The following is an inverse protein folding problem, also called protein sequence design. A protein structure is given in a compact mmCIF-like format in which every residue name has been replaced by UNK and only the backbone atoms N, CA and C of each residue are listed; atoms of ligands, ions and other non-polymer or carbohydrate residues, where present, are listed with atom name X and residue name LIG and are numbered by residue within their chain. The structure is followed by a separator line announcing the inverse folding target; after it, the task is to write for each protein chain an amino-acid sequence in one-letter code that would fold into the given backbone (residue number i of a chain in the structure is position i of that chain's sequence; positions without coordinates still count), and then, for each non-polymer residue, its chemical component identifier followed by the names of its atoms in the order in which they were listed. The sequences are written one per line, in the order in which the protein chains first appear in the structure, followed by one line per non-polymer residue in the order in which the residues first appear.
data_IF_342524123393
#
_entry.id   IF_342524123393
#
_cell.length_a   1.000
_cell.length_b   1.000
_cell.length_c   1.000
_cell.angle_alpha   90.00
_cell.angle_beta   90.00
_cell.angle_gamma   90.00
#
_symmetry.space_group_name_H-M   'P 1'
#
loop_
_entity.id
_entity.type
_entity.pdbx_description
1 polymer ?
#
# COMPACT_ATOMS: atom_id res chain seq x y z
N UNK A 1 -20.37 -7.70 -5.74
CA UNK A 1 -20.77 -8.99 -5.02
C UNK A 1 -21.50 -9.79 -5.15
N UNK A 2 -22.81 -9.01 -3.88
CA UNK A 2 -23.92 -10.20 -3.68
C UNK A 2 -24.79 -10.20 -4.45
N UNK A 3 -25.13 -9.72 -5.45
CA UNK A 3 -26.13 -9.57 -6.84
C UNK A 3 -26.27 -11.04 -7.29
N UNK A 4 -24.93 -11.81 -7.76
CA UNK A 4 -25.31 -13.06 -8.35
C UNK A 4 -25.79 -14.04 -6.85
N UNK A 5 -25.54 -13.92 -6.32
CA UNK A 5 -25.12 -14.28 -4.58
C UNK A 5 -26.98 -14.62 -4.39
N UNK A 6 -27.53 -13.39 -4.41
CA UNK A 6 -29.02 -12.83 -3.73
C UNK A 6 -30.13 -13.24 -5.07
N UNK A 7 -29.09 -13.46 -6.77
CA UNK A 7 -30.30 -13.55 -7.38
C UNK A 7 -30.93 -15.28 -7.49
N UNK A 8 -29.61 -16.07 -6.55
CA UNK A 8 -29.24 -17.47 -6.67
C UNK A 8 -30.29 -18.26 -5.71
N UNK A 9 -30.17 -17.14 -4.31
CA UNK A 9 -31.34 -17.12 -2.76
C UNK A 9 -32.64 -17.23 -3.89
N UNK A 10 -32.60 -16.19 -4.19
CA UNK A 10 -34.55 -16.17 -4.14
C UNK A 10 -34.89 -16.79 -5.46
N UNK A 11 -34.03 -17.03 -6.47
CA UNK A 11 -34.63 -17.46 -7.66
C UNK A 11 -34.72 -19.25 -7.58
N UNK A 12 -33.48 -19.88 -7.10
CA UNK A 12 -33.21 -20.93 -6.65
C UNK A 12 -33.37 -22.06 -5.47
N UNK A 13 -33.08 -21.13 -4.81
CA UNK A 13 -33.10 -21.41 -3.25
C UNK A 13 -34.33 -21.77 -2.57
N UNK A 14 -35.02 -20.04 -3.04
CA UNK A 14 -36.52 -19.93 -2.84
C UNK A 14 -36.53 -18.63 -1.28
N UNK A 15 -35.63 -18.34 -1.34
CA UNK A 15 -35.64 -17.21 -0.30
C UNK A 15 -36.88 -15.92 -0.75
N UNK A 16 -37.37 -15.57 0.34
CA UNK A 16 -37.70 -14.13 -0.19
C UNK A 16 -37.50 -12.74 0.72
N UNK A 17 -36.96 -12.04 -0.02
CA UNK A 17 -36.30 -10.82 0.71
C UNK A 17 -37.33 -9.51 1.79
N UNK A 18 -37.28 -9.51 2.74
CA UNK A 18 -37.89 -9.08 4.13
C UNK A 18 -38.44 -10.06 4.61
N UNK A 19 -38.59 -11.00 4.40
CA UNK A 19 -38.95 -12.10 5.22
C UNK A 19 -38.19 -13.30 5.62
N UNK A 20 -37.33 -14.04 4.75
CA UNK A 20 -36.25 -15.08 5.39
C UNK A 20 -35.03 -14.65 4.70
N UNK A 21 -34.83 -13.66 3.79
CA UNK A 21 -33.52 -12.82 3.62
C UNK A 21 -33.70 -11.29 3.28
N UNK A 22 -32.46 -10.80 4.75
CA UNK A 22 -32.21 -9.56 4.36
C UNK A 22 -30.96 -8.96 4.74
N UNK A 23 -30.89 -7.85 4.31
CA UNK A 23 -29.73 -7.20 4.83
C UNK A 23 -29.29 -6.07 5.28
N UNK A 24 -28.13 -5.87 6.32
CA UNK A 24 -28.04 -5.29 7.24
C UNK A 24 -26.38 -3.97 6.54
N UNK A 25 -26.91 -3.30 5.90
CA UNK A 25 -26.00 -1.95 5.25
C UNK A 25 -25.45 -1.51 6.37
N UNK A 26 -24.46 -1.24 6.13
CA UNK A 26 -23.85 0.56 7.14
C UNK A 26 -22.53 1.16 6.06
N UNK A 27 -22.35 2.39 7.10
CA UNK A 27 -21.36 3.20 6.54
C UNK A 27 -20.38 2.35 6.80
N UNK A 28 -19.57 1.82 5.48
CA UNK A 28 -18.72 1.31 5.73
C UNK A 28 -17.35 2.34 6.03
N UNK A 29 -17.49 3.58 5.74
CA UNK A 29 -16.51 4.56 6.15
C UNK A 29 -15.62 4.88 7.40
N UNK A 30 -16.84 4.39 8.11
CA UNK A 30 -16.74 4.55 9.99
C UNK A 30 -16.22 3.21 10.41
N UNK A 31 -15.31 3.58 11.38
CA UNK A 31 -15.16 2.55 12.29
C UNK A 31 -15.92 1.62 13.39
N UNK A 32 -15.80 0.55 13.81
CA UNK A 32 -17.22 0.09 14.36
C UNK A 32 -17.71 0.39 15.55
N UNK A 33 -16.76 0.98 16.36
CA UNK A 33 -17.31 2.08 17.21
C UNK A 33 -18.22 3.01 17.53
N UNK A 34 -17.80 3.47 16.26
CA UNK A 34 -18.85 4.69 15.89
C UNK A 34 -20.03 4.52 15.13
N UNK A 35 -20.15 3.26 14.79
CA UNK A 35 -21.53 2.75 13.92
C UNK A 35 -22.45 2.72 15.17
N UNK A 36 -22.31 1.71 16.23
CA UNK A 36 -23.34 2.32 17.15
C UNK A 36 -23.67 3.61 18.00
N UNK A 37 -23.54 4.58 18.13
CA UNK A 37 -23.05 5.43 18.65
C UNK A 37 -23.93 6.74 17.53
N UNK A 38 -23.22 6.65 16.27
CA UNK A 38 -24.08 7.30 15.05
C UNK A 38 -25.20 6.62 14.69
N UNK A 39 -25.25 5.57 14.20
CA UNK A 39 -26.31 4.87 13.38
C UNK A 39 -27.21 3.87 13.96
N UNK A 40 -27.14 3.38 15.33
CA UNK A 40 -27.40 2.32 16.01
C UNK A 40 -27.41 0.90 15.49
N UNK A 41 -26.33 0.80 14.61
CA UNK A 41 -26.70 0.40 13.66
C UNK A 41 -26.44 -1.84 14.24
N UNK A 42 -25.39 -1.87 15.11
CA UNK A 42 -25.55 -3.05 15.97
C UNK A 42 -26.94 -3.03 16.97
N UNK A 43 -27.65 -2.61 17.32
CA UNK A 43 -28.96 -2.50 18.14
C UNK A 43 -29.78 -2.70 16.75
N UNK A 44 -29.94 -2.19 15.73
CA UNK A 44 -30.89 -2.18 14.96
C UNK A 44 -30.69 -3.47 13.79
N UNK A 45 -29.22 -4.25 13.59
CA UNK A 45 -28.65 -5.54 13.52
C UNK A 45 -29.49 -6.22 14.45
N UNK A 46 -29.57 -6.40 15.33
CA UNK A 46 -30.11 -7.24 16.29
C UNK A 46 -31.55 -7.30 16.49
N UNK A 47 -32.41 -6.27 16.30
CA UNK A 47 -33.96 -6.33 16.12
C UNK A 47 -33.80 -7.36 14.53
N UNK A 48 -33.17 -6.55 13.77
CA UNK A 48 -33.33 -7.63 12.25
C UNK A 48 -32.89 -9.11 12.34
N UNK A 49 -32.14 -9.55 13.41
CA UNK A 49 -31.95 -11.24 13.08
C UNK A 49 -33.46 -11.55 14.46
N UNK A 50 -33.62 -10.79 15.40
CA UNK A 50 -34.68 -11.08 16.47
C UNK A 50 -36.44 -11.03 14.74
N UNK A 51 -36.31 -10.05 14.36
CA UNK A 51 -37.32 -10.47 13.76
C UNK A 51 -37.51 -11.46 12.70
N UNK A 52 -36.22 -11.41 12.13
CA UNK A 52 -35.97 -12.85 11.12
C UNK A 52 -36.62 -13.89 11.57
N UNK A 53 -35.95 -14.33 12.89
CA UNK A 53 -36.13 -15.67 14.02
C UNK A 53 -36.97 -15.67 13.98
N UNK A 54 -38.26 -14.26 14.49
CA UNK A 54 -39.63 -14.89 14.76
C UNK A 54 -40.63 -15.24 13.07
N UNK A 55 -40.11 -14.35 12.23
CA UNK A 55 -40.89 -14.54 10.92
C UNK A 55 -40.53 -16.06 10.16
N UNK A 56 -39.13 -16.60 10.56
CA UNK A 56 -38.67 -17.99 10.28
C UNK A 56 -39.18 -18.84 11.15
N UNK A 57 -39.90 -18.77 11.94
CA UNK A 57 -40.97 -20.01 12.89
C UNK A 57 -39.56 -20.52 13.58
N UNK A 58 -38.95 -19.31 14.87
CA UNK A 58 -38.09 -19.38 15.40
C UNK A 58 -36.79 -20.62 15.23
N UNK A 59 -36.43 -20.17 13.54
CA UNK A 59 -35.33 -20.85 13.33
C UNK A 59 -34.13 -19.58 13.56
N UNK A 60 -32.40 -20.45 14.16
CA UNK A 60 -31.46 -19.56 13.80
C UNK A 60 -31.34 -18.58 12.70
N UNK A 61 -30.61 -17.38 12.94
CA UNK A 61 -30.43 -16.83 11.57
C UNK A 61 -28.61 -17.75 11.25
N UNK A 62 -28.58 -17.07 9.28
CA UNK A 62 -26.76 -17.38 8.97
C UNK A 62 -26.77 -15.93 8.49
N UNK A 63 -25.60 -15.65 9.46
CA UNK A 63 -24.85 -14.48 8.85
C UNK A 63 -24.08 -14.53 8.09
N UNK A 64 -24.28 -14.15 6.40
CA UNK A 64 -23.02 -14.23 5.51
C UNK A 64 -22.44 -13.03 5.39
N UNK A 65 -21.19 -12.66 5.22
CA UNK A 65 -21.06 -11.90 5.08
C UNK A 65 -19.55 -11.80 4.62
N UNK A 66 -18.82 -10.38 3.87
CA UNK A 66 -17.74 -10.53 2.70
C UNK A 66 -16.73 -9.18 3.28
N UNK A 67 -15.13 -9.54 3.07
CA UNK A 67 -14.50 -8.49 2.87
C UNK A 67 -14.25 -7.93 4.64
N UNK A 68 -14.47 -7.08 4.59
CA UNK A 68 -14.72 -6.23 5.83
C UNK A 68 -16.47 -6.30 6.77
N UNK A 69 -17.13 -7.14 5.98
CA UNK A 69 -18.35 -6.75 6.22
C UNK A 69 -18.12 -8.10 7.44
N UNK A 70 -16.91 -9.12 7.18
CA UNK A 70 -17.21 -10.30 8.03
C UNK A 70 -16.09 -9.52 9.60
N UNK A 71 -15.70 -8.93 9.31
CA UNK A 71 -15.00 -8.58 10.81
C UNK A 71 -16.14 -7.18 11.21
N UNK A 72 -16.75 -7.21 10.88
CA UNK A 72 -18.01 -5.90 10.97
C UNK A 72 -19.09 -6.76 11.98
N UNK A 73 -19.29 -8.03 11.29
CA UNK A 73 -20.48 -9.10 11.91
C UNK A 73 -19.60 -10.35 12.97
N UNK A 74 -18.42 -9.96 12.80
CA UNK A 74 -17.74 -10.41 14.22
C UNK A 74 -17.47 -9.79 15.25
N UNK A 75 -17.71 -8.33 15.21
CA UNK A 75 -17.76 -7.08 16.51
C UNK A 75 -18.89 -7.26 16.56
N UNK A 76 -20.58 -7.35 15.75
CA UNK A 76 -21.34 -7.67 15.94
C UNK A 76 -21.75 -8.91 17.25
N UNK A 77 -21.58 -9.84 16.61
CA UNK A 77 -21.10 -10.96 17.76
C UNK A 77 -20.59 -10.83 19.43
N UNK A 78 -19.88 -9.70 19.17
CA UNK A 78 -18.93 -9.51 20.09
C UNK A 78 -20.34 -7.94 21.45
N UNK A 79 -20.95 -7.79 20.21
CA UNK A 79 -21.98 -6.81 21.14
C UNK A 79 -22.75 -7.38 21.68
N UNK A 80 -23.33 -8.43 20.91
CA UNK A 80 -24.41 -9.01 21.58
C UNK A 80 -24.27 -10.29 22.76
N UNK A 81 -23.20 -10.64 22.46
CA UNK A 81 -21.82 -11.06 23.84
C UNK A 81 -22.16 -10.39 25.00
N UNK A 82 -22.02 -8.88 25.10
CA UNK A 82 -21.49 -7.71 25.89
C UNK A 82 -23.38 -7.75 26.65
N UNK A 83 -24.18 -7.43 25.45
CA UNK A 83 -25.55 -6.80 25.54
C UNK A 83 -26.70 -7.79 25.86
N UNK A 84 -26.59 -9.14 25.30
CA UNK A 84 -27.63 -10.41 25.66
C UNK A 84 -27.48 -11.47 26.33
N UNK A 85 -25.76 -11.90 25.99
CA UNK A 85 -25.18 -12.76 26.82
C UNK A 85 -24.94 -14.12 25.89
N UNK A 86 -24.34 -14.79 26.07
CA UNK A 86 -24.63 -15.98 25.18
C UNK A 86 -25.57 -17.10 24.58
N UNK A 87 -26.04 -17.30 25.90
CA UNK A 87 -27.49 -17.80 25.37
C UNK A 87 -28.43 -17.26 24.36
N UNK A 88 -28.22 -15.71 24.09
CA UNK A 88 -28.64 -15.52 23.08
C UNK A 88 -28.32 -15.41 21.63
N UNK A 89 -27.03 -15.55 21.73
CA UNK A 89 -26.12 -16.26 20.14
C UNK A 89 -26.70 -17.31 19.86
N UNK A 90 -26.54 -18.21 20.75
CA UNK A 90 -26.75 -19.49 20.46
C UNK A 90 -27.91 -19.99 20.12
N UNK A 91 -28.87 -18.99 20.67
CA UNK A 91 -30.38 -19.21 20.23
C UNK A 91 -30.79 -18.76 19.12
N UNK A 92 -29.94 -17.45 18.48
CA UNK A 92 -30.63 -16.72 17.09
C UNK A 92 -29.74 -16.34 16.26
N UNK A 93 -28.36 -17.41 16.27
CA UNK A 93 -27.22 -17.36 15.27
C UNK A 93 -27.17 -18.88 15.19
N UNK A 94 -27.49 -19.37 13.58
CA UNK A 94 -26.83 -20.69 13.36
C UNK A 94 -25.74 -20.49 13.10
N UNK A 95 -25.31 -20.07 12.09
CA UNK A 95 -23.51 -19.94 11.54
C UNK A 95 -23.49 -18.57 10.98
N UNK A 96 -21.81 -18.29 11.42
CA UNK A 96 -21.50 -17.28 11.03
C UNK A 96 -20.15 -17.52 9.89
N UNK A 97 -20.46 -17.15 9.09
CA UNK A 97 -19.96 -17.63 7.52
C UNK A 97 -19.35 -16.17 6.99
N UNK A 98 -18.38 -15.95 7.48
CA UNK A 98 -16.97 -14.65 6.38
C UNK A 98 -16.36 -15.77 5.43
N UNK A 99 -16.75 -14.52 4.48
CA UNK A 99 -15.54 -15.18 3.26
C UNK A 99 -14.85 -13.90 2.21
N UNK A 100 -13.71 -14.12 2.76
CA UNK A 100 -12.59 -13.49 2.29
C UNK A 100 -12.34 -12.41 3.40
N UNK A 101 -12.49 -12.25 4.49
CA UNK A 101 -12.69 -11.51 5.74
C UNK A 101 -11.04 -11.31 6.01
N UNK A 102 -10.47 -10.20 6.39
CA UNK A 102 -9.35 -9.75 6.98
C UNK A 102 -9.85 -9.55 8.91
N UNK A 103 -9.90 -10.97 9.67
CA UNK A 103 -9.80 -10.68 11.05
C UNK A 103 -8.63 -10.11 11.40
N UNK A 104 -7.58 -10.26 10.97
CA UNK A 104 -6.09 -10.16 11.57
C UNK A 104 -5.65 -8.50 10.98
N UNK A 105 -6.57 -7.90 10.32
CA UNK A 105 -5.70 -6.44 9.23
C UNK A 105 -5.57 -7.26 7.59
N UNK A 106 -5.44 -6.63 6.85
CA UNK A 106 -5.14 -6.78 5.16
C UNK A 106 -3.54 -5.53 5.09
N UNK A 107 -2.96 -5.98 4.78
CA UNK A 107 -1.52 -4.71 4.33
C UNK A 107 -2.38 -4.10 2.89
N UNK A 108 -3.25 -4.29 2.42
CA UNK A 108 -4.08 -3.01 1.60
C UNK A 108 -4.19 -1.88 2.34
N UNK A 109 -4.59 -2.11 3.55
CA UNK A 109 -5.32 -0.46 4.51
C UNK A 109 -4.09 -0.18 4.24
N UNK A 110 -2.82 -0.94 5.06
CA UNK A 110 -1.67 0.14 5.08
C UNK A 110 -1.08 0.42 4.26
N UNK A 111 -0.84 -0.25 2.64
CA UNK A 111 -0.33 0.48 1.88
C UNK A 111 -1.37 1.33 1.07
N UNK A 112 -3.06 1.61 1.23
CA UNK A 112 -3.42 2.84 0.90
C UNK A 112 -3.54 4.02 1.66
N UNK A 113 -3.49 4.13 2.94
CA UNK A 113 -3.30 5.04 4.18
C UNK A 113 -1.68 5.62 3.88
N UNK A 114 -0.70 4.85 3.93
CA UNK A 114 0.47 5.07 4.38
C UNK A 114 1.25 5.06 3.47
N UNK A 115 1.62 4.35 3.04
CA UNK A 115 2.76 3.79 1.78
C UNK A 115 2.13 5.00 0.32
N UNK A 116 2.13 3.71 -0.90
CA UNK A 116 1.57 3.95 -1.89
C UNK A 116 0.99 4.86 -2.78
N UNK A 117 -0.20 4.75 -1.70
CA UNK A 117 -1.41 5.05 -1.95
C UNK A 117 -2.42 4.11 -2.89
N UNK A 118 -3.94 4.29 -2.97
CA UNK A 118 -4.53 3.31 -3.15
C UNK A 118 -6.09 4.29 -3.70
N UNK A 119 -6.49 4.08 -4.98
CA UNK A 119 -7.30 4.74 -5.46
C UNK A 119 -8.80 4.17 -5.28
N UNK A 120 -8.62 2.78 -4.84
CA UNK A 120 -9.91 1.55 -4.98
C UNK A 120 -10.52 1.24 -5.80
N UNK A 121 -10.06 1.30 -6.84
CA UNK A 121 -10.87 1.06 -7.95
C UNK A 121 -11.23 2.42 -8.63
N UNK A 122 -11.33 4.13 -7.97
CA UNK A 122 -11.53 5.42 -8.82
C UNK A 122 -10.35 5.96 -9.45
N UNK A 123 -9.41 5.24 -9.96
CA UNK A 123 -8.30 5.68 -11.03
C UNK A 123 -8.79 6.97 -11.78
N UNK A 124 -10.05 6.65 -12.45
CA UNK A 124 -10.76 7.65 -13.24
C UNK A 124 -11.00 9.31 -12.27
N UNK A 125 -11.09 9.06 -11.09
CA UNK A 125 -11.27 10.20 -10.39
C UNK A 125 -10.49 10.79 -9.17
N UNK A 126 -10.06 9.95 -9.13
CA UNK A 126 -8.86 10.35 -8.34
C UNK A 126 -7.17 10.15 -8.68
N UNK A 127 -6.07 11.37 -8.34
CA UNK A 127 -5.25 10.95 -8.38
C UNK A 127 -4.70 9.99 -7.41
N UNK A 128 -3.73 9.45 -7.37
CA UNK A 128 -3.11 9.04 -5.96
C UNK A 128 -2.82 9.76 -4.87
N UNK A 129 -2.14 10.89 -4.62
CA UNK A 129 -2.37 11.62 -3.78
C UNK A 129 -3.35 11.81 -3.21
N UNK A 130 -4.68 11.84 -3.81
CA UNK A 130 -5.91 12.27 -3.16
C UNK A 130 -6.86 11.00 -2.76
N UNK A 131 -6.28 9.69 -3.63
CA UNK A 131 -6.28 8.15 -2.95
C UNK A 131 -5.90 8.06 -1.42
N UNK A 132 -4.79 8.65 -1.40
CA UNK A 132 -4.20 8.72 0.24
C UNK A 132 -4.96 9.56 1.40
N UNK A 133 -5.40 10.33 0.92
CA UNK A 133 -6.63 11.47 1.69
C UNK A 133 -7.37 10.81 1.75
N UNK A 134 -7.99 10.47 1.00
CA UNK A 134 -9.42 9.78 1.21
C UNK A 134 -9.11 8.76 2.03
N UNK A 135 -7.96 7.23 1.95
CA UNK A 135 -7.75 6.51 2.61
C UNK A 135 -7.67 6.73 4.37
N UNK A 136 -6.90 8.20 4.02
CA UNK A 136 -6.72 8.45 5.82
C UNK A 136 -7.97 9.09 6.52
N UNK A 137 -9.15 9.21 5.32
CA UNK A 137 -10.21 9.70 6.26
C UNK A 137 -11.41 9.29 6.60
N UNK A 138 -11.23 8.01 5.65
CA UNK A 138 -11.83 6.52 6.25
C UNK A 138 -11.12 5.81 7.55
N UNK A 139 -12.15 6.10 8.86
CA UNK A 139 -11.21 5.26 10.18
C UNK A 139 -11.76 4.00 10.11
N UNK A 140 -12.32 3.14 8.87
CA UNK A 140 -12.39 2.16 8.88
C UNK A 140 -11.35 1.34 8.07
N UNK A 141 -10.81 1.99 7.38
CA UNK A 141 -9.37 1.80 6.80
C UNK A 141 -8.51 1.06 7.56
N UNK A 142 -8.18 1.99 9.11
CA UNK A 142 -7.30 2.17 9.96
C UNK A 142 -7.54 1.11 10.88
N UNK A 143 -8.41 0.17 10.98
CA UNK A 143 -9.41 -1.14 11.50
C UNK A 143 -9.03 -2.02 10.71
N UNK A 144 -8.19 -2.09 9.62
CA UNK A 144 -7.90 -2.70 9.05
C UNK A 144 -6.67 -3.24 9.08
N UNK A 145 -5.67 -2.38 9.39
CA UNK A 145 -4.34 -2.52 9.86
C UNK A 145 -3.89 -3.50 10.49
N UNK A 146 -2.91 -4.44 9.53
CA UNK A 146 -2.42 -5.68 10.36
C UNK A 146 -2.15 -5.54 11.78
N UNK A 147 -2.63 -6.36 12.42
CA UNK A 147 -2.65 -6.70 13.77
C UNK A 147 -1.05 -7.42 14.49
N UNK A 148 -1.03 -7.14 15.45
CA UNK A 148 0.66 -7.96 15.83
C UNK A 148 0.51 -9.65 16.09
N UNK A 149 0.59 -10.53 15.44
CA UNK A 149 0.06 -12.05 15.30
C UNK A 149 1.40 -12.65 16.27
N UNK A 150 0.90 -13.69 16.62
CA UNK A 150 1.57 -14.46 17.73
C UNK A 150 2.91 -14.86 16.58
N UNK A 151 3.92 -14.87 17.96
CA UNK A 151 5.35 -15.66 17.00
C UNK A 151 5.47 -16.66 16.14
N UNK A 152 4.36 -17.35 16.32
CA UNK A 152 4.27 -18.88 15.72
C UNK A 152 3.70 -18.56 14.09
N UNK A 153 3.36 -17.31 13.76
CA UNK A 153 2.18 -16.95 12.92
C UNK A 153 3.52 -15.84 11.82
N UNK A 154 3.42 -15.84 10.55
CA UNK A 154 4.47 -15.45 9.76
C UNK A 154 3.36 -14.00 9.69
N UNK A 155 4.10 -13.12 10.16
CA UNK A 155 3.26 -11.22 9.51
C UNK A 155 2.92 -11.24 8.66
N UNK A 156 2.06 -10.53 8.68
CA UNK A 156 1.27 -10.73 7.24
C UNK A 156 1.61 -9.25 6.30
N UNK A 157 2.79 -8.49 6.95
CA UNK A 157 3.05 -7.17 6.58
C UNK A 157 4.49 -7.88 7.08
N UNK A 158 5.50 -7.46 6.46
CA UNK A 158 7.30 -7.44 6.86
C UNK A 158 7.60 -5.92 6.67
N UNK A 159 7.20 -5.19 7.17
CA UNK A 159 7.81 -3.90 6.83
C UNK A 159 9.30 -4.06 7.52
N UNK A 160 9.70 -4.25 5.96
CA UNK A 160 11.55 -4.16 6.34
C UNK A 160 12.18 -3.26 7.27
N UNK A 161 13.22 -2.80 7.93
CA UNK A 161 13.95 -2.37 8.66
C UNK A 161 15.04 -1.55 7.27
N UNK A 162 14.75 -1.79 6.12
CA UNK A 162 15.73 -0.85 5.03
C UNK A 162 14.57 -0.03 4.43
N UNK A 163 14.94 1.22 4.60
CA UNK A 163 14.18 1.91 3.51
C UNK A 163 14.95 2.06 2.15
N UNK A 164 13.92 2.42 1.16
CA UNK A 164 14.50 2.64 -0.30
C UNK A 164 14.67 4.40 -0.75
N UNK A 165 15.86 4.65 -1.37
CA UNK A 165 15.77 6.00 -1.88
C UNK A 165 16.31 5.41 -3.20
N UNK A 166 15.23 6.39 -3.81
CA UNK A 166 15.15 6.28 -4.99
C UNK A 166 14.92 7.81 -6.04
N UNK A 167 16.11 7.71 -6.74
CA UNK A 167 16.62 8.24 -7.48
C UNK A 167 16.14 8.97 -8.79
N UNK A 168 15.20 9.91 -8.86
CA UNK A 168 15.00 10.14 -10.15
C UNK A 168 15.01 11.35 -10.86
N UNK A 169 15.91 11.42 -11.71
CA UNK A 169 16.35 12.82 -12.90
C UNK A 169 15.32 13.07 -14.01
N UNK A 170 14.29 13.80 -13.67
CA UNK A 170 13.15 14.15 -14.66
C UNK A 170 13.57 14.98 -15.17
N UNK A 171 14.37 15.81 -15.24
CA UNK A 171 14.44 16.90 -16.20
C UNK A 171 16.01 16.60 -17.20
N UNK A 172 15.41 16.92 -18.38
CA UNK A 172 16.54 16.85 -19.18
C UNK A 172 18.05 17.70 -18.99
N UNK A 173 19.17 17.05 -19.05
CA UNK A 173 20.46 17.50 -18.92
C UNK A 173 21.12 18.19 -20.34
N UNK A 174 21.39 19.59 -20.17
CA UNK A 174 22.07 20.24 -21.44
C UNK A 174 23.61 19.89 -20.97
N UNK A 175 24.08 19.41 -22.00
CA UNK A 175 25.53 18.98 -21.83
C UNK A 175 26.60 20.21 -22.11
N UNK A 176 26.13 21.06 -23.03
CA UNK A 176 26.69 22.27 -23.27
C UNK A 176 26.83 23.45 -21.96
N UNK A 177 25.61 23.62 -21.27
CA UNK A 177 25.88 24.23 -19.79
C UNK A 177 26.74 24.20 -19.07
N UNK A 178 26.89 22.25 -19.08
CA UNK A 178 27.99 21.69 -17.74
C UNK A 178 29.15 22.07 -18.44
N UNK A 179 29.39 21.36 -20.00
CA UNK A 179 30.39 21.17 -20.28
C UNK A 179 30.89 22.60 -21.58
N UNK A 180 30.89 23.71 -21.01
CA UNK A 180 30.85 25.17 -21.74
C UNK A 180 31.89 25.27 -22.70
N UNK A 181 32.99 24.24 -21.78
CA UNK A 181 34.42 24.13 -22.88
C UNK A 181 35.08 23.08 -23.77
N UNK A 182 33.72 22.42 -24.30
CA UNK A 182 33.49 20.94 -24.97
C UNK A 182 32.85 21.33 -26.28
N UNK A 183 33.51 21.47 -27.73
CA UNK A 183 33.56 21.74 -29.06
C UNK A 183 32.78 20.78 -29.37
N UNK A 184 32.42 19.18 -29.03
CA UNK A 184 31.52 18.90 -29.81
C UNK A 184 31.18 17.38 -28.17
N UNK A 185 30.03 16.46 -28.85
CA UNK A 185 29.36 15.61 -27.66
C UNK A 185 29.51 14.19 -28.73
N UNK A 186 29.79 13.70 -29.34
CA UNK A 186 29.57 12.56 -30.52
C UNK A 186 29.62 11.11 -29.40
N UNK A 187 30.03 10.91 -28.26
CA UNK A 187 29.86 10.03 -28.19
C UNK A 187 28.70 9.74 -26.49
N UNK A 188 27.61 8.39 -26.79
CA UNK A 188 26.80 8.09 -25.64
C UNK A 188 27.59 8.13 -24.11
N UNK A 189 27.13 8.71 -23.38
CA UNK A 189 26.84 9.19 -22.06
C UNK A 189 26.14 8.22 -21.21
N UNK A 190 26.19 7.94 -19.93
CA UNK A 190 25.86 7.24 -19.14
C UNK A 190 25.95 7.67 -17.49
N UNK A 191 24.67 7.40 -17.14
CA UNK A 191 24.45 8.35 -15.51
C UNK A 191 25.03 7.56 -14.76
N UNK A 192 25.84 7.45 -13.73
CA UNK A 192 26.13 6.62 -12.44
C UNK A 192 25.62 7.51 -11.47
N UNK A 193 25.29 7.15 -10.13
CA UNK A 193 24.35 7.45 -9.03
C UNK A 193 25.17 6.54 -8.20
N UNK A 194 26.13 7.08 -7.46
CA UNK A 194 26.15 6.53 -6.09
C UNK A 194 25.81 6.75 -4.22
N UNK A 195 25.77 5.69 -3.75
CA UNK A 195 25.18 6.04 -2.43
C UNK A 195 25.97 4.88 -1.21
N UNK A 196 26.83 5.65 -0.56
CA UNK A 196 27.44 5.32 0.33
C UNK A 196 28.87 4.23 -0.37
N UNK A 197 28.71 2.47 -0.76
CA UNK A 197 29.91 2.44 -1.22
C UNK A 197 29.73 1.47 -2.49
N UNK A 198 27.75 2.00 -2.77
CA UNK A 198 27.11 1.05 -3.52
C UNK A 198 27.18 2.06 -5.06
N UNK A 199 27.27 1.93 -6.33
CA UNK A 199 26.92 3.00 -7.52
C UNK A 199 26.33 1.81 -8.71
N UNK A 200 25.15 2.48 -8.88
CA UNK A 200 23.99 1.64 -9.97
C UNK A 200 24.27 2.76 -11.13
N UNK A 201 24.07 1.83 -12.66
CA UNK A 201 24.64 2.87 -13.56
C UNK A 201 23.78 2.55 -14.76
N UNK A 202 23.05 3.76 -15.41
CA UNK A 202 22.42 3.37 -16.57
C UNK A 202 23.10 2.93 -18.02
N UNK A 203 22.14 2.78 -18.65
CA UNK A 203 22.53 2.52 -20.14
C UNK A 203 23.04 3.62 -20.78
N UNK A 204 24.03 3.29 -21.62
CA UNK A 204 24.53 4.63 -22.01
C UNK A 204 23.25 5.13 -23.60
N UNK A 205 23.11 6.92 -23.55
CA UNK A 205 22.40 7.16 -24.31
C UNK A 205 23.01 8.16 -25.15
N UNK A 206 22.51 8.51 -26.23
CA UNK A 206 23.40 9.49 -27.78
C UNK A 206 22.69 10.66 -27.00
N UNK A 207 23.52 12.06 -27.26
CA UNK A 207 22.66 13.20 -27.06
C UNK A 207 21.82 13.42 -27.87
N UNK A 208 20.82 14.30 -28.06
CA UNK A 208 19.46 14.51 -29.16
C UNK A 208 20.20 15.90 -29.90
N UNK A 209 19.72 16.44 -30.41
CA UNK A 209 20.40 17.15 -31.62
C UNK A 209 20.91 18.34 -31.11
N UNK A 210 19.79 18.41 -29.91
CA UNK A 210 20.05 20.14 -28.80
C UNK A 210 21.27 19.92 -27.64
N UNK A 211 22.02 18.70 -27.57
CA UNK A 211 23.30 18.15 -26.83
C UNK A 211 22.58 18.26 -25.45
N UNK A 212 21.09 17.67 -25.70
CA UNK A 212 20.29 17.32 -24.29
C UNK A 212 20.32 15.29 -23.77
N UNK A 213 20.60 15.47 -23.28
CA UNK A 213 20.32 13.90 -22.80
C UNK A 213 19.24 13.95 -21.48
N UNK A 214 18.32 12.78 -21.87
CA UNK A 214 17.51 12.42 -21.31
C UNK A 214 17.59 10.97 -20.76
N UNK A 215 17.89 11.52 -19.15
CA UNK A 215 18.02 9.55 -18.59
C UNK A 215 16.56 9.19 -18.08
N UNK A 216 15.38 8.20 -18.69
CA UNK A 216 14.32 7.69 -18.19
C UNK A 216 14.85 6.46 -16.94
N UNK A 217 15.65 6.47 -15.86
CA UNK A 217 16.24 5.49 -15.43
C UNK A 217 15.93 5.98 -13.69
N UNK A 218 15.28 5.26 -13.29
CA UNK A 218 15.01 5.54 -11.10
C UNK A 218 16.38 4.38 -10.78
N UNK A 219 17.05 4.92 -10.40
CA UNK A 219 17.90 4.26 -9.24
C UNK A 219 17.52 4.44 -7.39
N UNK A 220 17.81 2.77 -7.43
CA UNK A 220 16.91 2.46 -6.19
C UNK A 220 17.65 2.27 -5.21
N UNK A 221 18.55 2.64 -4.03
CA UNK A 221 19.52 2.51 -2.96
C UNK A 221 18.77 2.01 -2.09
N UNK A 222 19.46 0.56 -1.32
CA UNK A 222 18.75 -0.11 0.14
C UNK A 222 19.23 1.09 0.90
N UNK A 223 18.64 1.68 2.04
CA UNK A 223 18.86 2.67 3.07
C UNK A 223 18.76 2.20 4.23
N UNK A 224 19.79 2.06 5.25
CA UNK A 224 19.41 2.17 6.71
C UNK A 224 17.89 2.68 7.45
N UNK A 225 17.21 2.12 7.97
CA UNK A 225 15.57 2.70 8.27
C UNK A 225 15.66 4.25 9.44
N UNK A 226 17.15 4.56 10.11
CA UNK A 226 17.21 5.59 11.01
C UNK A 226 18.72 5.50 10.84
N UNK A 227 19.00 7.36 11.60
CA UNK A 227 20.62 7.31 12.08
C UNK A 227 20.74 6.79 13.69
N UNK A 228 21.38 5.54 13.48
CA UNK A 228 21.85 4.89 14.48
C UNK A 228 22.31 5.54 15.80
N UNK A 229 21.62 5.43 17.23
CA UNK A 229 21.59 6.11 18.09
C UNK A 229 23.25 6.56 18.72
N UNK A 230 24.60 5.38 17.91
CA UNK A 230 25.98 5.33 18.14
C UNK A 230 26.33 5.85 16.89
N UNK A 231 25.93 7.67 16.93
CA UNK A 231 26.89 8.13 16.75
C UNK A 231 28.30 8.01 14.81
N UNK A 232 28.00 7.13 13.95
CA UNK A 232 28.62 6.13 12.98
C UNK A 232 28.20 6.29 11.82
N UNK A 233 27.75 7.68 11.33
CA UNK A 233 27.02 7.92 9.99
C UNK A 233 27.86 7.27 8.94
N UNK A 234 27.66 6.42 8.27
CA UNK A 234 28.39 5.77 6.78
C UNK A 234 27.88 7.20 6.22
N UNK A 235 28.97 7.55 5.43
CA UNK A 235 28.60 8.46 4.46
C UNK A 235 27.23 8.47 3.44
N UNK A 236 26.79 9.05 3.75
CA UNK A 236 25.23 9.43 3.05
C UNK A 236 25.16 10.51 2.23
N UNK A 237 26.02 10.10 1.15
CA UNK A 237 26.34 11.23 0.38
C UNK A 237 25.91 10.70 -1.00
N UNK A 238 25.07 11.25 -1.95
CA UNK A 238 24.63 10.68 -2.95
C UNK A 238 25.67 11.68 -4.19
N UNK A 239 26.10 10.58 -4.81
CA UNK A 239 27.53 11.59 -5.66
C UNK A 239 26.98 11.03 -7.25
N UNK A 240 26.61 12.53 -8.30
CA UNK A 240 25.93 11.67 -9.33
C UNK A 240 27.05 12.07 -10.34
N UNK A 241 27.04 11.16 -11.22
CA UNK A 241 28.39 11.25 -12.02
C UNK A 241 27.93 11.00 -13.65
N UNK A 242 28.69 11.42 -14.56
CA UNK A 242 28.17 11.40 -15.90
C UNK A 242 29.16 10.44 -16.86
N UNK A 243 29.20 9.42 -17.42
CA UNK A 243 30.55 8.56 -17.29
C UNK A 243 30.21 7.91 -19.30
N UNK A 244 31.19 8.27 -19.83
CA UNK A 244 31.87 7.96 -21.27
C UNK A 244 32.36 6.93 -21.65
N UNK A 245 31.62 6.05 -22.64
CA UNK A 245 32.57 4.96 -22.63
C UNK A 245 34.11 5.12 -23.18
N UNK A 246 35.50 4.85 -22.37
CA UNK A 246 36.29 4.88 -22.44
C UNK A 246 37.25 4.40 -23.76
N UNK A 247 37.81 5.10 -24.52
CA UNK A 247 39.09 4.60 -25.30
C UNK A 247 39.36 3.35 -24.80
N UNK A 248 39.54 2.38 -25.44
CA UNK A 248 40.39 0.83 -24.86
C UNK A 248 41.38 1.20 -26.23
N UNK A 249 42.68 1.64 -25.50
CA UNK A 249 44.29 1.08 -26.20
C UNK A 249 44.96 1.98 -25.07
N UNK A 250 45.63 0.93 -24.24
CA UNK A 250 47.37 1.01 -24.13
C UNK A 250 47.95 1.93 -23.33
N UNK A 251 48.03 1.86 -22.27
CA UNK A 251 49.28 2.49 -21.13
C UNK A 251 48.69 3.68 -20.36
N UNK A 252 49.06 3.73 -18.88
CA UNK A 252 48.70 4.73 -18.16
C UNK A 252 46.85 4.52 -18.10
N UNK A 253 46.88 4.08 -16.57
CA UNK A 253 45.42 4.60 -16.04
C UNK A 253 45.08 6.14 -15.87
N UNK A 254 45.40 6.51 -16.95
CA UNK A 254 44.76 8.38 -17.13
C UNK A 254 43.34 7.92 -17.11
N UNK A 255 42.33 7.10 -16.20
CA UNK A 255 40.82 8.08 -16.64
C UNK A 255 40.78 9.59 -15.99
N UNK A 256 40.95 10.71 -18.06
CA UNK A 256 40.08 11.54 -17.36
C UNK A 256 39.18 11.86 -16.40
N UNK A 257 39.85 12.25 -15.55
CA UNK A 257 38.61 12.55 -14.56
C UNK A 257 37.55 13.69 -14.97
N UNK A 258 36.51 13.39 -15.44
CA UNK A 258 35.77 14.43 -15.44
C UNK A 258 35.06 14.93 -13.58
N UNK A 259 36.15 14.94 -13.27
CA UNK A 259 36.02 15.82 -11.74
C UNK A 259 35.29 17.27 -11.93
N UNK A 260 34.32 16.96 -12.49
CA UNK A 260 33.52 17.99 -12.16
C UNK A 260 32.11 17.15 -12.00
N UNK A 261 32.64 16.58 -10.29
CA UNK A 261 31.44 16.17 -9.70
C UNK A 261 30.40 17.52 -9.26
N UNK A 262 29.45 17.13 -10.02
CA UNK A 262 28.38 17.80 -9.13
C UNK A 262 27.76 17.48 -8.44
N UNK A 263 28.61 17.87 -7.30
CA UNK A 263 28.26 17.70 -5.76
C UNK A 263 26.79 18.60 -5.51
N UNK A 264 25.89 18.13 -6.16
CA UNK A 264 24.72 18.00 -5.22
C UNK A 264 24.69 17.49 -4.05
N UNK A 265 25.80 17.92 -2.93
CA UNK A 265 25.79 17.78 -1.60
C UNK A 265 24.38 18.36 -1.30
N UNK A 266 23.27 17.26 -1.44
CA UNK A 266 22.07 17.30 -0.43
C UNK A 266 22.28 16.51 0.21
N UNK A 267 22.43 17.58 1.70
CA UNK A 267 22.24 16.63 2.72
C UNK A 267 20.63 16.06 2.90
N UNK A 268 20.21 15.19 2.90
CA UNK A 268 19.18 13.98 2.81
C UNK A 268 19.43 14.63 4.41
N UNK A 269 18.81 15.51 4.75
CA UNK A 269 17.66 15.46 6.27
C UNK A 269 16.24 15.08 6.33
N UNK A 270 15.67 14.57 5.19
CA UNK A 270 13.97 13.41 5.26
C UNK A 270 14.33 12.52 4.40
N UNK A 271 14.50 11.62 5.16
CA UNK A 271 14.59 9.96 4.53
C UNK A 271 12.46 10.03 4.39
N UNK A 272 12.08 11.06 3.41
CA UNK A 272 10.80 9.93 2.55
C UNK A 272 10.23 8.54 2.42
N UNK A 273 9.73 8.11 3.65
CA UNK A 273 9.20 6.76 3.69
C UNK A 273 8.79 6.25 3.06
N UNK A 274 9.55 5.39 1.84
CA UNK A 274 9.47 4.52 0.72
C UNK A 274 9.26 3.27 1.79
N UNK A 275 7.87 2.96 2.23
CA UNK A 275 7.56 1.53 2.33
C UNK A 275 7.69 0.28 1.47
N UNK A 276 9.01 -0.46 1.29
CA UNK A 276 8.81 -1.80 0.48
C UNK A 276 8.16 -2.43 1.69
N UNK A 277 6.73 -2.83 1.31
CA UNK A 277 5.84 -4.11 1.26
C UNK A 277 6.14 -5.21 0.19
N UNK A 278 6.91 -6.30 0.76
CA UNK A 278 7.00 -7.52 -0.10
C UNK A 278 5.66 -8.37 0.65
N UNK A 279 4.86 -8.60 -0.67
CA UNK A 279 4.06 -9.61 -0.61
C UNK A 279 4.40 -11.04 -1.25
N UNK A 280 4.19 -12.28 -0.65
CA UNK A 280 3.88 -13.23 -1.25
C UNK A 280 3.20 -13.55 -2.34
N UNK A 281 3.37 -13.75 -3.41
CA UNK A 281 2.61 -13.85 -4.71
C UNK A 281 1.47 -15.06 -4.07
N UNK A 282 0.26 -14.83 -4.01
CA UNK A 282 -0.72 -15.29 -4.45
C UNK A 282 -2.01 -14.89 -5.35
N UNK A 283 -1.73 -14.86 -6.38
CA UNK A 283 -2.70 -15.01 -7.73
C UNK A 283 -3.07 -16.71 -7.97
N UNK A 284 -4.50 -16.28 -7.38
CA UNK A 284 -5.62 -17.16 -7.93
C UNK A 284 -6.49 -16.59 -7.70
#
# INVERSE_FOLDING_TARGET
VFGPVIRWLTKSAGYTPGVDLDAAPYDWRIPPCQLETRDQYFSNTMAQVERLYHNCHQTPVVLLCHSMGGKAAHYFLNFCLLHKGRAWIDQHIHAYVPVGTPHLGAPQGFRAAICEGDTMGLDAFLSVEEGILLARSLGSLIWLFPKKLPPSIPPTVIIRREGVLRVSITTPINLKQLFPSRVKFEHTVRLAVTYGKTTLRSKFQAPEKDSTVTFNSAFCFRTAPFPSENGSEPDRMISISLEEPGLLMGKKKNLLPFDRRVLLDLPVRSTALGFAICMPCWAV
#
